data_IF_263324142195
#
_entry.id   IF_263324142195
#
_cell.length_a   1.000
_cell.length_b   1.000
_cell.length_c   1.000
_cell.angle_alpha   90.00
_cell.angle_beta   90.00
_cell.angle_gamma   90.00
#
_symmetry.space_group_name_H-M   'P 1'
#
loop_
_entity.id
_entity.type
_entity.pdbx_description
1 polymer ?
#
# COMPACT_ATOMS: atom_id res chain seq x y z
N UNK A 1 -10.74 -42.15 -10.82
CA UNK A 1 -9.55 -40.33 -11.78
C UNK A 1 -9.26 -40.21 -10.14
N UNK A 2 -7.81 -40.10 -10.45
CA UNK A 2 -7.06 -39.50 -8.99
C UNK A 2 -6.89 -38.21 -9.19
N UNK A 3 -7.81 -37.09 -8.18
CA UNK A 3 -7.36 -35.93 -7.61
C UNK A 3 -6.45 -35.38 -7.56
N UNK A 4 -4.91 -36.23 -8.18
CA UNK A 4 -4.05 -35.23 -8.13
C UNK A 4 -3.62 -33.84 -8.04
N UNK A 5 -3.54 -33.17 -7.21
CA UNK A 5 -2.85 -31.54 -7.11
C UNK A 5 -1.19 -31.66 -7.70
N UNK A 6 -1.54 -31.04 -9.07
CA UNK A 6 0.06 -30.47 -9.32
C UNK A 6 0.41 -29.06 -8.81
N UNK A 7 1.55 -28.96 -8.03
CA UNK A 7 2.00 -27.67 -7.52
C UNK A 7 3.23 -26.75 -9.42
N UNK A 8 2.53 -26.02 -9.94
CA UNK A 8 3.32 -25.48 -10.55
C UNK A 8 4.45 -24.77 -10.74
N UNK A 9 3.56 -23.52 -9.52
CA UNK A 9 4.55 -22.19 -9.18
C UNK A 9 4.31 -22.12 -7.82
N UNK A 10 5.19 -22.15 -6.94
CA UNK A 10 5.21 -21.99 -5.22
C UNK A 10 6.00 -20.76 -4.80
N UNK A 11 5.51 -20.08 -4.15
CA UNK A 11 6.05 -18.98 -3.23
C UNK A 11 5.77 -18.34 -1.91
N UNK A 12 7.28 -18.87 -1.32
CA UNK A 12 7.14 -19.10 0.62
C UNK A 12 7.34 -18.03 0.87
N UNK A 13 6.46 -17.00 1.45
CA UNK A 13 6.64 -16.25 1.97
C UNK A 13 6.73 -16.57 3.93
N UNK A 14 7.67 -15.02 4.83
CA UNK A 14 6.91 -15.64 6.25
C UNK A 14 6.18 -16.17 6.68
N UNK A 15 5.23 -15.36 6.02
CA UNK A 15 3.61 -15.67 6.59
C UNK A 15 2.61 -16.55 5.80
N UNK A 16 3.20 -17.15 4.85
CA UNK A 16 2.01 -17.50 3.30
C UNK A 16 3.05 -18.34 2.45
N UNK A 17 1.76 -19.32 2.11
CA UNK A 17 2.43 -20.24 0.85
C UNK A 17 1.32 -20.02 -0.14
N UNK A 18 1.78 -19.29 -1.16
CA UNK A 18 0.88 -18.84 -2.46
C UNK A 18 1.10 -19.81 -3.51
N UNK A 19 0.60 -19.68 -4.49
CA UNK A 19 1.05 -20.27 -5.87
C UNK A 19 -0.11 -20.87 -7.13
N UNK A 20 0.46 -21.39 -7.55
CA UNK A 20 -0.23 -21.84 -9.15
C UNK A 20 0.15 -23.60 -9.13
N UNK A 21 -1.40 -24.16 -8.98
CA UNK A 21 -1.66 -25.48 -9.22
C UNK A 21 -2.49 -25.58 -10.26
N UNK A 22 -2.54 -27.20 -10.60
CA UNK A 22 -3.46 -28.02 -11.16
C UNK A 22 -4.29 -28.90 -10.35
N UNK A 23 -5.89 -28.74 -10.84
CA UNK A 23 -6.27 -29.39 -10.09
C UNK A 23 -7.76 -29.57 -10.78
N UNK A 24 -8.18 -30.90 -10.95
CA UNK A 24 -9.40 -31.36 -12.37
C UNK A 24 -8.74 -30.68 -13.26
N UNK A 25 -7.48 -31.08 -14.19
CA UNK A 25 -6.65 -30.22 -15.46
C UNK A 25 -7.32 -28.90 -15.59
N UNK A 26 -7.20 -28.07 -14.37
CA UNK A 26 -7.97 -26.92 -14.55
C UNK A 26 -6.71 -25.95 -13.30
N UNK A 27 -6.26 -24.97 -13.65
CA UNK A 27 -5.05 -24.09 -13.27
C UNK A 27 -5.63 -22.91 -12.11
N UNK A 28 -5.44 -23.12 -11.22
CA UNK A 28 -5.97 -22.31 -10.10
C UNK A 28 -4.75 -21.80 -9.42
N UNK A 29 -5.01 -20.18 -8.77
CA UNK A 29 -4.15 -19.56 -7.90
C UNK A 29 -4.65 -19.95 -6.01
N UNK A 30 -3.79 -20.48 -5.78
CA UNK A 30 -3.86 -21.42 -4.04
C UNK A 30 -3.43 -20.26 -3.27
N UNK A 31 -3.62 -20.33 -1.97
CA UNK A 31 -3.11 -19.71 -0.89
C UNK A 31 -3.30 -21.09 -0.10
N UNK A 32 -2.29 -21.26 0.62
CA UNK A 32 -2.24 -22.05 1.94
C UNK A 32 -3.02 -21.59 3.26
N UNK A 33 -4.31 -22.43 3.28
CA UNK A 33 -4.57 -21.68 4.63
C UNK A 33 -4.45 -21.73 6.07
N UNK A 34 -4.42 -20.54 6.70
CA UNK A 34 -4.18 -20.18 7.96
C UNK A 34 -4.60 -19.17 8.81
N UNK A 35 -4.12 -18.77 9.76
CA UNK A 35 -4.83 -17.93 10.71
C UNK A 35 -5.47 -16.50 9.63
N UNK A 36 -4.41 -16.56 8.74
CA UNK A 36 -4.33 -15.08 8.16
C UNK A 36 -6.14 -15.31 6.95
N UNK A 37 -6.23 -16.04 6.58
CA UNK A 37 -7.13 -16.41 5.79
C UNK A 37 -8.48 -15.92 6.30
N UNK A 38 -8.56 -16.25 7.48
CA UNK A 38 -10.00 -16.14 8.39
C UNK A 38 -10.76 -14.57 7.74
N UNK A 39 -10.15 -13.54 7.59
CA UNK A 39 -11.07 -12.36 7.29
C UNK A 39 -11.57 -12.70 5.58
N UNK A 40 -10.61 -13.38 4.83
CA UNK A 40 -10.75 -13.42 3.31
C UNK A 40 -12.13 -14.14 3.41
N UNK A 41 -12.10 -15.42 4.09
CA UNK A 41 -13.50 -16.47 4.13
C UNK A 41 -14.69 -15.70 4.29
N UNK A 42 -14.93 -14.87 5.34
CA UNK A 42 -15.67 -14.10 6.22
C UNK A 42 -16.43 -12.58 5.12
N UNK A 43 -15.40 -12.34 4.70
CA UNK A 43 -15.54 -11.04 3.86
C UNK A 43 -15.81 -10.87 2.43
N UNK A 44 -15.31 -12.55 1.80
CA UNK A 44 -15.12 -12.83 0.24
C UNK A 44 -16.97 -12.58 -0.13
N UNK A 45 -17.82 -12.91 0.69
CA UNK A 45 -18.84 -13.00 -0.25
C UNK A 45 -19.82 -11.35 -0.12
N UNK A 46 -19.29 -10.65 0.58
CA UNK A 46 -19.93 -9.44 0.72
C UNK A 46 -18.94 -8.63 -0.12
N UNK A 47 -17.79 -8.48 -0.44
CA UNK A 47 -16.75 -8.12 -1.15
C UNK A 47 -17.38 -8.25 -2.81
N UNK A 48 -17.81 -9.40 -3.24
CA UNK A 48 -18.43 -9.83 -4.37
C UNK A 48 -19.56 -8.92 -5.07
N UNK A 49 -20.18 -7.91 -3.92
CA UNK A 49 -21.17 -7.76 -4.14
C UNK A 49 -20.96 -5.92 -5.05
N UNK A 50 -19.73 -5.76 -4.51
CA UNK A 50 -19.48 -4.64 -5.06
C UNK A 50 -18.23 -4.51 -6.26
N UNK A 51 -17.69 -5.95 -5.80
CA UNK A 51 -15.98 -5.59 -6.76
C UNK A 51 -16.04 -7.07 -7.70
N UNK A 52 -15.21 -6.64 -8.25
CA UNK A 52 -14.85 -7.79 -9.40
C UNK A 52 -13.98 -8.70 -8.44
N UNK A 53 -13.97 -9.50 -8.11
CA UNK A 53 -12.87 -10.91 -7.36
C UNK A 53 -13.17 -12.01 -8.06
N UNK A 54 -12.18 -12.67 -8.26
CA UNK A 54 -11.52 -13.83 -8.62
C UNK A 54 -12.76 -15.19 -8.12
N UNK A 55 -13.02 -15.98 -8.57
CA UNK A 55 -14.00 -17.12 -8.58
C UNK A 55 -13.26 -17.80 -6.89
N UNK A 56 -14.21 -18.22 -5.92
CA UNK A 56 -13.38 -18.74 -5.29
C UNK A 56 -13.62 -20.03 -5.08
N UNK A 57 -13.18 -21.08 -4.96
CA UNK A 57 -13.04 -22.62 -4.99
C UNK A 57 -12.92 -23.37 -3.62
N UNK A 58 -13.73 -23.94 -2.68
CA UNK A 58 -13.66 -24.31 -1.79
C UNK A 58 -13.82 -25.99 -1.95
N UNK A 59 -12.84 -26.58 -1.21
CA UNK A 59 -12.80 -28.29 -1.10
C UNK A 59 -11.76 -29.08 -1.49
N UNK A 60 -10.37 -28.46 -1.38
CA UNK A 60 -9.29 -29.01 -0.85
C UNK A 60 -8.73 -28.80 0.25
N UNK A 61 -8.83 -29.60 1.34
CA UNK A 61 -8.14 -29.65 2.78
C UNK A 61 -6.95 -28.20 2.59
N UNK A 62 -6.91 -27.54 3.58
CA UNK A 62 -5.45 -27.06 3.79
C UNK A 62 -5.04 -25.17 2.67
N UNK A 63 -6.22 -25.54 1.61
CA UNK A 63 -5.78 -24.55 0.33
C UNK A 63 -7.14 -23.97 0.00
N UNK A 64 -6.98 -22.56 -0.29
CA UNK A 64 -8.11 -21.76 -0.70
C UNK A 64 -7.56 -21.60 -2.32
N UNK A 65 -8.55 -22.12 -3.47
CA UNK A 65 -8.56 -22.05 -4.48
C UNK A 65 -9.48 -20.69 -4.94
N UNK A 66 -8.89 -19.58 -5.91
CA UNK A 66 -8.78 -18.94 -6.74
C UNK A 66 -9.17 -19.31 -8.42
N UNK A 67 -9.80 -18.88 -9.23
CA UNK A 67 -9.47 -18.83 -10.55
C UNK A 67 -8.74 -18.34 -10.75
N UNK A 68 -8.01 -18.82 -11.76
CA UNK A 68 -6.31 -18.50 -12.08
C UNK A 68 -7.08 -17.43 -13.25
N UNK A 69 -6.64 -16.23 -12.94
CA UNK A 69 -6.72 -14.55 -13.83
C UNK A 69 -5.35 -14.64 -13.98
N UNK A 70 -5.15 -15.56 -15.41
CA UNK A 70 -3.98 -14.99 -16.02
C UNK A 70 -3.74 -13.53 -16.95
N UNK A 71 -4.86 -12.98 -17.54
CA UNK A 71 -5.54 -11.98 -17.86
C UNK A 71 -4.39 -10.75 -16.32
N UNK A 72 -4.78 -11.06 -15.22
CA UNK A 72 -4.78 -9.81 -14.15
C UNK A 72 -3.46 -9.60 -13.92
N UNK A 73 -2.34 -10.30 -13.62
CA UNK A 73 -1.09 -9.98 -14.25
C UNK A 73 -0.73 -8.88 -15.55
N UNK A 74 -1.60 -8.54 -16.40
CA UNK A 74 -1.34 -8.07 -17.58
C UNK A 74 -2.24 -6.38 -17.16
N UNK A 75 -3.16 -6.52 -16.48
CA UNK A 75 -4.19 -5.42 -16.28
C UNK A 75 -4.19 -4.78 -14.54
N UNK A 76 -3.03 -5.38 -13.98
CA UNK A 76 -2.66 -4.68 -12.84
C UNK A 76 -2.17 -3.26 -12.92
N UNK A 77 -2.67 -2.40 -11.76
CA UNK A 77 -2.28 -1.11 -12.16
C UNK A 77 -0.71 -0.98 -11.80
N UNK A 78 -0.03 -2.06 -11.18
CA UNK A 78 1.76 -2.16 -11.04
C UNK A 78 2.09 -2.26 -12.43
N UNK A 79 1.31 -2.85 -13.32
CA UNK A 79 1.49 -3.34 -14.93
C UNK A 79 1.46 -1.97 -15.44
N UNK A 80 0.50 -1.14 -15.51
CA UNK A 80 0.10 0.02 -16.22
C UNK A 80 0.90 0.59 -16.38
N UNK A 81 1.46 1.06 -14.61
CA UNK A 81 2.39 2.00 -14.18
C UNK A 81 4.16 1.93 -14.88
N UNK A 82 4.40 0.68 -14.95
CA UNK A 82 5.47 0.16 -15.15
C UNK A 82 6.38 -0.30 -16.48
N UNK A 83 5.03 -0.59 -16.82
CA UNK A 83 5.14 -1.37 -18.94
C UNK A 83 4.74 0.05 -19.89
N UNK A 84 5.36 0.05 -20.69
CA UNK A 84 4.77 1.19 -21.91
C UNK A 84 3.77 0.45 -22.83
N UNK A 85 2.82 -0.19 -21.93
CA UNK A 85 1.62 -0.63 -22.72
C UNK A 85 0.68 0.62 -22.84
N UNK A 86 0.27 1.16 -24.13
CA UNK A 86 -0.89 1.88 -23.89
C UNK A 86 -2.10 1.65 -24.01
N UNK A 87 -2.47 0.87 -22.61
CA UNK A 87 -3.95 0.44 -22.52
C UNK A 87 -4.51 1.39 -21.85
N UNK A 88 -5.56 2.07 -22.39
CA UNK A 88 -6.27 2.91 -21.73
C UNK A 88 -6.99 2.64 -20.00
N UNK A 89 -6.24 3.23 -19.88
CA UNK A 89 -6.55 3.39 -18.15
C UNK A 89 -8.23 3.82 -17.82
N UNK A 90 -8.99 2.81 -17.24
CA UNK A 90 -10.54 3.37 -17.19
C UNK A 90 -10.23 3.61 -15.59
N UNK A 91 -10.50 4.08 -15.11
CA UNK A 91 -10.91 4.66 -13.39
C UNK A 91 -11.88 3.36 -13.02
N UNK A 92 -12.25 2.35 -13.58
CA UNK A 92 -13.62 1.49 -12.73
C UNK A 92 -13.27 0.74 -11.57
N UNK A 93 -11.83 0.70 -11.40
CA UNK A 93 -11.83 0.01 -9.52
C UNK A 93 -12.13 1.47 -8.72
N UNK A 94 -12.11 2.54 -9.03
CA UNK A 94 -12.08 3.39 -8.15
C UNK A 94 -13.63 3.99 -7.80
N UNK A 95 -14.46 3.81 -9.67
CA UNK A 95 -16.12 3.60 -9.50
C UNK A 95 -16.87 2.53 -8.40
N UNK A 96 -16.14 1.72 -8.38
CA UNK A 96 -16.61 0.22 -7.25
C UNK A 96 -16.84 0.52 -6.17
N UNK A 97 -14.71 1.63 -5.75
CA UNK A 97 -14.56 2.06 -4.44
C UNK A 97 -15.61 3.22 -3.94
N UNK A 98 -16.27 3.97 -4.88
CA UNK A 98 -17.13 5.11 -4.85
C UNK A 98 -18.09 4.20 -4.38
N UNK A 99 -18.83 3.49 -5.24
CA UNK A 99 -19.95 2.33 -4.86
C UNK A 99 -20.37 2.17 -3.53
N UNK A 100 -18.57 1.42 -3.14
CA UNK A 100 -18.77 0.43 -1.35
C UNK A 100 -19.10 1.69 -0.93
N UNK A 101 -18.20 2.55 -0.59
CA UNK A 101 -17.98 4.09 0.11
C UNK A 101 -19.38 4.38 0.46
N UNK A 102 -20.21 4.51 -0.70
CA UNK A 102 -21.79 5.35 -0.51
C UNK A 102 -22.39 4.16 0.12
N UNK A 103 -22.52 2.94 -0.26
CA UNK A 103 -23.70 1.70 0.14
C UNK A 103 -22.76 1.19 1.49
N UNK A 104 -21.57 0.94 1.84
CA UNK A 104 -21.54 0.48 3.28
C UNK A 104 -20.38 1.42 4.23
N UNK A 105 -20.59 2.70 4.40
CA UNK A 105 -20.20 3.40 4.95
C UNK A 105 -20.28 3.33 6.61
N UNK A 106 -19.35 3.41 7.17
CA UNK A 106 -19.77 3.89 8.92
C UNK A 106 -18.68 4.42 9.56
N UNK A 107 -18.99 4.21 11.26
CA UNK A 107 -17.77 4.42 11.81
C UNK A 107 -17.30 3.56 13.10
N UNK A 108 -16.24 3.46 13.09
CA UNK A 108 -15.58 1.90 13.87
C UNK A 108 -14.30 3.10 14.46
N UNK A 109 -14.13 2.88 15.96
CA UNK A 109 -12.70 2.85 16.45
C UNK A 109 -11.58 2.29 15.27
N UNK A 110 -10.68 2.77 15.25
CA UNK A 110 -9.75 2.86 14.43
C UNK A 110 -8.41 1.39 14.48
N UNK A 111 -8.62 1.02 15.67
CA UNK A 111 -7.84 -0.30 16.08
C UNK A 111 -8.30 -1.61 15.56
N UNK A 112 -10.09 -1.28 15.75
CA UNK A 112 -10.87 -2.56 14.86
C UNK A 112 -11.12 -2.72 13.37
N UNK A 113 -10.64 -1.95 12.98
CA UNK A 113 -10.25 -1.82 11.21
C UNK A 113 -9.36 -3.36 10.77
N UNK A 114 -9.94 -3.67 9.73
CA UNK A 114 -9.25 -4.98 9.18
C UNK A 114 -7.65 -4.36 8.55
N UNK A 115 -7.45 -3.10 8.32
CA UNK A 115 -5.87 -2.83 8.28
C UNK A 115 -5.30 -2.34 9.33
N UNK A 116 -6.31 -2.16 10.60
CA UNK A 116 -5.11 -1.43 11.74
C UNK A 116 -3.92 -2.04 12.30
N UNK A 117 -3.65 -3.57 11.53
CA UNK A 117 -3.14 -4.35 12.41
C UNK A 117 -1.15 -3.87 11.62
N UNK A 118 -1.53 -3.59 10.21
CA UNK A 118 0.13 -2.65 9.35
C UNK A 118 0.67 -1.72 9.87
N UNK A 119 -0.42 -1.18 10.88
CA UNK A 119 0.45 0.51 11.70
C UNK A 119 0.57 -0.49 12.95
N UNK A 120 -0.28 -1.13 14.14
CA UNK A 120 -0.10 -1.46 15.36
C UNK A 120 0.95 -2.53 15.24
N UNK A 121 0.78 -3.14 14.69
CA UNK A 121 1.78 -4.65 14.51
C UNK A 121 3.40 -4.35 14.19
N UNK A 122 3.15 -3.09 14.03
CA UNK A 122 4.66 -2.46 13.17
C UNK A 122 5.22 -1.49 14.01
N UNK A 123 4.43 -0.93 15.03
CA UNK A 123 4.86 0.42 15.96
C UNK A 123 6.50 0.13 16.56
N UNK A 124 6.60 -1.27 17.05
CA UNK A 124 7.81 -1.49 17.52
C UNK A 124 8.97 -1.67 16.52
N UNK A 125 8.91 -1.12 15.46
CA UNK A 125 9.57 -0.50 14.47
C UNK A 125 10.12 0.89 14.34
N UNK A 126 9.76 1.65 15.33
CA UNK A 126 9.89 2.97 15.24
C UNK A 126 10.94 3.41 16.23
N UNK A 127 11.10 2.13 17.24
CA UNK A 127 12.00 1.94 18.59
C UNK A 127 13.61 0.99 17.64
N UNK A 128 12.94 0.16 16.69
CA UNK A 128 14.20 -0.21 16.45
C UNK A 128 14.93 0.58 15.11
N UNK A 129 14.31 1.35 14.76
CA UNK A 129 14.80 2.59 13.57
C UNK A 129 15.98 3.35 14.72
N UNK A 130 15.30 3.88 15.76
CA UNK A 130 15.57 5.04 16.60
C UNK A 130 17.01 4.31 16.99
N UNK A 131 17.10 3.13 17.64
CA UNK A 131 18.33 2.74 17.89
C UNK A 131 19.38 1.89 17.03
N UNK A 132 18.64 2.15 15.55
CA UNK A 132 19.72 1.37 14.55
C UNK A 132 20.26 2.40 13.66
N UNK A 133 19.67 3.85 13.57
CA UNK A 133 19.78 4.37 12.34
C UNK A 133 21.69 4.80 12.87
N UNK A 134 22.24 5.17 11.98
CA UNK A 134 23.16 5.80 11.97
C UNK A 134 24.05 7.48 11.44
N UNK A 135 22.23 7.84 11.10
CA UNK A 135 23.08 9.62 11.27
C UNK A 135 21.00 9.76 12.07
N UNK A 136 21.54 10.80 12.64
CA UNK A 136 19.88 11.97 13.52
C UNK A 136 19.61 12.48 12.67
N UNK A 137 20.73 13.60 12.08
CA UNK A 137 20.15 14.50 11.57
C UNK A 137 20.27 14.70 9.67
N UNK A 138 19.32 15.21 9.27
CA UNK A 138 19.70 15.41 7.70
C UNK A 138 19.57 17.00 7.33
N UNK A 139 20.27 17.49 7.16
CA UNK A 139 20.25 19.30 6.40
C UNK A 139 19.92 19.48 5.47
N UNK A 140 18.71 19.79 4.78
CA UNK A 140 18.14 19.77 3.67
C UNK A 140 17.53 21.26 3.55
N UNK A 141 18.28 22.25 2.15
CA UNK A 141 17.26 23.60 2.08
C UNK A 141 16.80 24.22 3.40
N UNK A 142 18.55 24.80 4.18
CA UNK A 142 18.64 25.37 5.12
C UNK A 142 17.71 25.06 6.45
N UNK A 143 17.13 24.07 6.30
CA UNK A 143 16.74 23.39 7.61
C UNK A 143 17.49 22.07 8.41
N UNK A 144 17.58 21.43 9.59
CA UNK A 144 17.47 20.78 10.33
C UNK A 144 16.58 19.70 10.79
N UNK A 145 16.58 18.67 9.67
CA UNK A 145 15.58 17.53 10.55
C UNK A 145 16.22 17.10 11.31
N UNK A 146 15.09 16.98 12.22
CA UNK A 146 15.83 15.96 13.53
C UNK A 146 14.93 14.31 13.48
N UNK A 147 15.85 13.58 13.32
CA UNK A 147 15.07 12.12 12.69
C UNK A 147 14.35 11.37 13.73
N UNK A 148 15.05 11.59 15.29
CA UNK A 148 13.91 10.83 16.53
C UNK A 148 12.76 11.90 16.78
N UNK A 149 12.87 13.11 16.59
CA UNK A 149 11.92 14.03 17.02
C UNK A 149 10.60 13.47 16.00
N UNK A 150 10.98 13.37 14.94
CA UNK A 150 9.92 12.89 13.75
C UNK A 150 9.20 11.25 13.92
N UNK A 151 9.95 10.66 14.32
CA UNK A 151 9.67 9.65 14.74
C UNK A 151 8.95 9.44 16.01
N UNK A 152 9.43 9.93 17.11
CA UNK A 152 8.29 10.58 18.66
C UNK A 152 6.86 10.94 18.05
N UNK A 153 7.27 12.17 17.17
CA UNK A 153 6.21 12.53 17.09
C UNK A 153 5.14 11.30 16.73
N UNK A 154 5.35 10.66 15.29
CA UNK A 154 4.66 9.69 14.68
C UNK A 154 4.45 8.63 15.87
N UNK A 155 5.08 7.96 16.62
CA UNK A 155 4.61 7.15 17.72
C UNK A 155 3.42 7.70 18.93
N UNK A 156 4.15 9.19 18.98
CA UNK A 156 2.33 9.32 19.73
C UNK A 156 1.80 9.72 19.40
N UNK A 157 1.52 10.22 17.68
CA UNK A 157 -0.24 10.27 17.13
C UNK A 157 -0.44 9.15 16.63
N UNK A 158 0.04 7.85 16.32
CA UNK A 158 -0.63 6.51 16.13
C UNK A 158 -0.98 6.08 17.35
N UNK A 159 -0.54 5.92 18.92
CA UNK A 159 -1.06 5.95 19.90
C UNK A 159 -2.67 6.70 20.26
N UNK A 160 -2.47 8.03 19.68
CA UNK A 160 -3.82 8.52 19.31
C UNK A 160 -4.76 7.63 18.91
N UNK A 161 -4.55 7.95 17.57
CA UNK A 161 -5.33 7.55 16.44
C UNK A 161 -6.01 6.04 17.12
N UNK A 162 -5.55 5.29 17.74
CA UNK A 162 -5.57 4.05 18.14
C UNK A 162 -7.19 3.49 18.55
N UNK A 163 -7.56 4.67 19.50
CA UNK A 163 -8.57 4.92 20.24
C UNK A 163 -9.53 6.34 19.39
N UNK A 164 -9.36 6.79 18.35
CA UNK A 164 -10.20 7.50 17.50
C UNK A 164 -11.04 6.38 17.17
N UNK A 165 -12.53 7.54 17.16
CA UNK A 165 -13.76 6.68 15.86
C UNK A 165 -13.38 7.26 14.31
N UNK A 166 -13.00 6.45 13.61
CA UNK A 166 -12.78 6.70 11.74
C UNK A 166 -13.91 6.60 10.77
N UNK A 167 -14.06 6.99 10.00
CA UNK A 167 -14.85 6.32 8.71
C UNK A 167 -14.24 5.75 8.22
N UNK A 168 -15.31 4.52 8.18
CA UNK A 168 -14.61 2.92 7.47
C UNK A 168 -15.53 2.84 5.96
N UNK A 169 -15.43 1.77 5.47
CA UNK A 169 -16.25 0.55 4.54
C UNK A 169 -15.40 -0.23 4.01
N UNK A 170 -16.34 -0.97 3.73
CA UNK A 170 -16.23 -2.34 3.35
C UNK A 170 -15.53 -2.31 2.03
N UNK A 171 -13.83 -2.58 2.10
CA UNK A 171 -13.03 -2.67 0.93
C UNK A 171 -11.96 -3.94 1.63
N UNK A 172 -11.34 -4.58 0.73
CA UNK A 172 -9.89 -5.44 0.83
C UNK A 172 -8.82 -5.66 1.67
N UNK A 173 -8.45 -4.02 1.86
CA UNK A 173 -7.71 -3.38 2.56
C UNK A 173 -6.32 -2.92 2.27
N UNK A 174 -6.39 -3.32 1.45
CA UNK A 174 -4.42 -3.44 1.25
C UNK A 174 -4.58 -3.08 -0.39
N UNK A 175 -5.02 -2.14 -0.72
CA UNK A 175 -5.16 -1.32 -1.83
C UNK A 175 -4.12 -1.02 -2.80
N UNK A 176 -3.05 -1.84 -2.75
CA UNK A 176 -1.72 -1.97 -3.52
C UNK A 176 -1.52 -1.62 -4.95
N UNK A 177 -0.68 -1.63 -5.88
CA UNK A 177 -0.94 -1.21 -7.25
C UNK A 177 -0.33 -3.14 -7.46
N UNK A 178 -0.36 -3.62 -6.76
CA UNK A 178 0.23 -5.68 -7.60
C UNK A 178 -1.93 -6.25 -7.02
N UNK A 179 -2.46 -5.20 -6.41
CA UNK A 179 -3.71 -5.92 -5.75
C UNK A 179 -4.88 -5.24 -6.53
N UNK A 180 -4.61 -3.99 -7.41
CA UNK A 180 -6.18 -3.43 -7.59
C UNK A 180 -5.86 -3.90 -9.54
N UNK A 181 -6.93 -4.17 -10.10
CA UNK A 181 -6.63 -3.86 -11.66
C UNK A 181 -7.66 -3.08 -12.52
N UNK A 182 -6.88 -2.36 -13.11
CA UNK A 182 -7.74 -1.24 -14.28
C UNK A 182 -9.17 -1.27 -14.76
N UNK A 183 -9.38 -2.47 -14.71
CA UNK A 183 -10.91 -2.98 -14.95
C UNK A 183 -11.86 -3.20 -13.87
N UNK A 184 -10.93 -2.82 -12.49
CA UNK A 184 -11.92 -3.06 -11.49
C UNK A 184 -11.97 -4.37 -11.21
N UNK A 185 -11.37 -5.18 -11.09
CA UNK A 185 -11.00 -6.43 -10.87
C UNK A 185 -9.89 -6.01 -9.56
N UNK A 186 -10.13 -7.14 -8.36
CA UNK A 186 -9.12 -6.67 -7.33
C UNK A 186 -9.23 -8.04 -6.38
N UNK A 187 -7.56 -8.45 -5.92
CA UNK A 187 -6.98 -9.75 -5.51
C UNK A 187 -6.35 -9.49 -3.92
N UNK A 188 -6.13 -10.59 -3.16
CA UNK A 188 -5.47 -10.55 -1.67
C UNK A 188 -6.86 -10.20 -0.73
N UNK A 189 -7.23 -10.94 -0.53
CA UNK A 189 -8.23 -10.38 0.43
C UNK A 189 -7.82 -10.40 1.84
N UNK A 190 -6.50 -11.20 2.21
CA UNK A 190 -5.88 -11.09 3.77
C UNK A 190 -6.57 -10.51 5.01
N UNK A 191 -6.50 -8.88 4.62
CA UNK A 191 -6.85 -7.66 5.59
C UNK A 191 -8.74 -7.02 4.53
N UNK A 192 -9.06 -7.84 3.88
CA UNK A 192 -10.57 -7.51 3.74
C UNK A 192 -11.42 -7.44 4.99
N UNK A 193 -12.28 -6.06 4.95
CA UNK A 193 -13.56 -6.23 5.89
C UNK A 193 -13.32 -4.86 5.77
N UNK A 194 -14.27 -3.66 7.02
CA UNK A 194 -13.93 -2.54 6.92
C UNK A 194 -12.83 -1.81 7.45
N UNK A 195 -12.98 -1.15 6.20
CA UNK A 195 -11.67 -0.65 6.55
C UNK A 195 -11.52 0.96 6.65
N UNK A 196 -10.55 1.95 7.66
CA UNK A 196 -10.20 2.84 7.75
C UNK A 196 -10.13 3.76 5.91
N UNK A 197 -10.50 4.54 5.79
CA UNK A 197 -10.71 5.61 4.39
C UNK A 197 -9.36 5.73 4.34
N UNK A 198 -8.86 6.65 5.64
CA UNK A 198 -7.89 7.54 5.50
C UNK A 198 -6.02 6.17 5.23
N UNK A 199 -6.59 5.13 5.95
CA UNK A 199 -6.04 3.87 5.57
C UNK A 199 -5.49 3.09 4.49
N UNK A 200 -6.81 3.51 3.37
CA UNK A 200 -6.68 3.03 2.26
C UNK A 200 -5.89 3.96 1.23
N UNK A 201 -6.57 5.14 1.71
CA UNK A 201 -5.47 6.33 0.79
C UNK A 201 -4.20 6.17 1.20
N UNK A 202 -3.27 6.01 2.51
CA UNK A 202 -2.32 5.96 2.78
C UNK A 202 -1.64 4.83 2.08
N UNK A 203 -2.14 3.94 2.07
CA UNK A 203 -1.77 2.89 1.40
C UNK A 203 -1.60 2.90 -0.09
N UNK A 204 -2.86 3.15 -0.72
CA UNK A 204 -2.84 3.59 -2.11
C UNK A 204 -1.49 4.46 -3.20
N UNK A 205 -1.18 5.41 -1.78
CA UNK A 205 -0.50 6.37 -2.04
C UNK A 205 0.90 6.24 -2.29
N UNK A 206 1.63 5.31 -0.97
CA UNK A 206 2.51 4.63 -0.97
C UNK A 206 2.92 3.99 -1.98
N UNK A 207 1.98 2.62 -2.33
CA UNK A 207 2.10 2.17 -3.18
C UNK A 207 2.29 2.77 -4.87
N UNK A 208 1.87 3.72 -4.98
CA UNK A 208 1.55 4.13 -6.23
C UNK A 208 2.57 5.25 -6.44
N UNK A 209 2.98 6.07 -5.46
CA UNK A 209 4.09 7.08 -5.56
C UNK A 209 5.62 5.98 -5.67
N UNK A 210 5.81 5.60 -4.81
CA UNK A 210 7.10 5.14 -4.29
C UNK A 210 7.61 3.51 -4.05
N UNK A 211 6.79 2.70 -3.44
CA UNK A 211 6.80 1.14 -3.31
C UNK A 211 6.57 0.57 -4.43
N UNK A 212 5.88 0.51 -5.36
CA UNK A 212 5.29 -0.40 -6.56
C UNK A 212 6.27 -0.27 -7.53
N UNK A 213 6.88 1.23 -7.90
CA UNK A 213 7.69 1.29 -9.00
C UNK A 213 9.30 1.41 -8.41
N UNK A 214 9.40 1.70 -6.80
CA UNK A 214 10.52 1.39 -6.25
C UNK A 214 11.16 0.43 -5.53
N UNK A 215 10.81 0.55 -4.41
CA UNK A 215 11.20 0.12 -2.69
C UNK A 215 11.10 -1.11 -2.30
N UNK A 216 9.42 -1.46 -2.99
CA UNK A 216 8.78 -2.89 -2.90
C UNK A 216 9.57 -3.70 -3.93
N UNK A 217 9.77 -3.68 -4.72
CA UNK A 217 10.63 -3.87 -6.09
C UNK A 217 11.80 -4.18 -5.65
N UNK A 218 12.74 -2.95 -5.02
CA UNK A 218 13.66 -3.35 -4.63
C UNK A 218 14.34 -4.43 -3.39
N UNK A 219 13.56 -4.08 -2.52
CA UNK A 219 13.67 -4.68 -1.54
C UNK A 219 13.02 -6.00 -1.10
N UNK A 220 11.69 -6.20 -1.51
CA UNK A 220 10.54 -7.55 -1.50
C UNK A 220 10.81 -7.97 -3.05
N UNK A 221 11.21 -8.32 -3.71
CA UNK A 221 11.44 -8.62 -5.00
C UNK A 221 10.43 -10.11 -5.07
N UNK A 222 10.29 -11.04 -4.08
CA UNK A 222 9.46 -11.99 -3.81
C UNK A 222 7.80 -11.38 -4.17
N UNK A 223 7.67 -10.79 -3.36
CA UNK A 223 6.10 -9.98 -3.76
C UNK A 223 5.40 -9.71 -4.79
N UNK A 224 6.91 -9.34 -5.62
CA UNK A 224 6.53 -9.26 -7.44
C UNK A 224 6.59 -10.52 -8.16
N UNK A 225 6.70 -11.71 -7.49
CA UNK A 225 7.12 -13.20 -8.16
C UNK A 225 6.13 -13.28 -9.34
N UNK A 226 4.43 -12.24 -9.44
CA UNK A 226 3.67 -12.84 -10.53
C UNK A 226 4.05 -11.36 -11.16
N UNK A 227 4.72 -10.20 -10.75
CA UNK A 227 4.32 -8.93 -11.41
C UNK A 227 5.82 -8.86 -11.89
N UNK A 228 5.71 -7.61 -12.70
CA UNK A 228 7.18 -6.90 -13.31
C UNK A 228 8.04 -6.62 -12.14
N UNK A 229 9.35 -6.76 -12.41
CA UNK A 229 10.35 -6.19 -11.53
C UNK A 229 10.90 -5.27 -11.96
N UNK A 230 10.67 -4.27 -13.09
CA UNK A 230 11.36 -3.20 -13.10
C UNK A 230 11.63 -2.39 -12.64
N UNK A 231 12.37 -1.79 -11.87
CA UNK A 231 12.85 -0.46 -11.16
C UNK A 231 12.84 0.94 -11.95
N UNK A 232 12.54 1.80 -11.39
CA UNK A 232 12.01 3.25 -11.67
C UNK A 232 13.55 3.47 -10.73
N UNK A 233 14.76 3.20 -11.80
CA UNK A 233 15.89 3.59 -11.28
C UNK A 233 16.21 5.38 -11.33
N UNK A 234 15.19 6.00 -12.19
CA UNK A 234 15.40 7.53 -12.03
C UNK A 234 14.21 8.00 -11.17
N UNK A 235 13.48 7.40 -10.13
CA UNK A 235 12.18 8.08 -9.39
C UNK A 235 12.65 8.79 -8.26
N UNK A 236 14.51 8.85 -7.73
CA UNK A 236 15.06 9.62 -7.05
C UNK A 236 16.46 10.25 -7.79
N UNK A 237 16.73 11.65 -6.89
CA UNK A 237 17.75 11.64 -7.49
C UNK A 237 18.34 12.51 -6.35
N UNK A 238 19.46 11.76 -5.56
CA UNK A 238 19.86 12.51 -4.71
C UNK A 238 21.02 13.10 -4.59
N UNK A 239 21.89 14.05 -4.11
CA UNK A 239 23.30 14.31 -4.20
C UNK A 239 23.98 14.44 -2.41
N UNK A 240 24.53 14.26 -1.73
CA UNK A 240 24.65 14.27 -0.25
C UNK A 240 25.76 13.64 -0.07
N UNK A 241 26.15 14.30 1.32
CA UNK A 241 27.61 13.85 2.12
C UNK A 241 26.83 13.77 3.49
N UNK A 242 28.18 13.02 4.36
CA UNK A 242 27.81 12.53 5.68
C UNK A 242 28.69 13.23 6.45
N UNK A 243 28.69 14.17 7.37
CA UNK A 243 29.62 14.17 8.24
C UNK A 243 29.01 13.84 9.76
N UNK A 244 29.76 13.25 10.46
CA UNK A 244 29.35 11.91 11.82
C UNK A 244 28.13 11.78 11.58
N UNK A 245 27.25 11.94 12.32
CA UNK A 245 25.49 11.85 12.76
C UNK A 245 24.67 12.68 11.72
N UNK A 246 25.35 13.34 11.03
CA UNK A 246 24.64 14.70 10.24
C UNK A 246 25.00 13.96 8.71
N UNK A 247 23.60 14.15 7.99
CA UNK A 247 23.81 13.86 6.49
C UNK A 247 23.23 15.69 5.91
N UNK A 248 24.28 15.96 4.85
CA UNK A 248 23.96 17.12 4.76
C UNK A 248 23.43 16.91 2.96
N UNK A 249 22.39 17.15 2.69
CA UNK A 249 21.66 17.20 0.99
C UNK A 249 22.42 18.49 0.20
N UNK A 250 23.17 18.28 -0.53
CA UNK A 250 22.84 19.07 -1.60
C UNK A 250 22.38 19.01 -2.93
N UNK A 251 20.97 18.45 -3.06
CA UNK A 251 20.58 18.25 -4.28
C UNK A 251 19.79 17.29 -4.08
N UNK A 252 18.08 17.37 -4.35
CA UNK A 252 17.34 16.26 -4.49
C UNK A 252 16.25 16.42 -5.09
N UNK A 253 15.63 15.49 -5.64
CA UNK A 253 14.56 15.37 -6.69
C UNK A 253 13.85 14.18 -6.93
N UNK A 254 12.42 14.64 -7.01
CA UNK A 254 11.61 13.28 -6.83
C UNK A 254 11.15 13.82 -8.67
N UNK A 255 11.33 12.39 -9.30
CA UNK A 255 10.87 12.53 -10.59
C UNK A 255 9.69 11.49 -10.81
N UNK A 256 8.22 11.65 -10.23
CA UNK A 256 7.22 10.70 -10.29
C UNK A 256 6.68 10.86 -11.73
N UNK A 257 6.71 9.73 -12.21
CA UNK A 257 5.96 9.61 -13.75
C UNK A 257 4.71 9.80 -13.71
N UNK A 258 4.08 10.17 -14.97
CA UNK A 258 3.19 10.83 -14.93
C UNK A 258 1.67 9.84 -15.20
N UNK A 259 2.25 8.74 -15.32
CA UNK A 259 0.88 7.34 -15.06
C UNK A 259 0.73 7.39 -13.68
N UNK A 260 1.74 7.38 -12.64
CA UNK A 260 1.84 7.36 -11.45
C UNK A 260 0.99 8.55 -10.78
N UNK A 261 0.98 9.46 -11.43
CA UNK A 261 0.15 11.42 -10.68
C UNK A 261 -1.17 10.38 -11.30
N UNK A 262 -1.48 10.52 -12.53
CA UNK A 262 -2.56 10.21 -13.43
C UNK A 262 -3.52 9.47 -12.01
N UNK A 263 -3.09 7.95 -12.24
CA UNK A 263 -3.67 7.09 -11.10
C UNK A 263 -3.50 7.75 -9.53
N UNK A 264 -2.63 8.28 -8.74
CA UNK A 264 -3.34 8.88 -7.96
C UNK A 264 -4.08 10.16 -8.07
N UNK A 265 -4.28 10.99 -9.38
CA UNK A 265 -5.33 11.83 -8.61
C UNK A 265 -6.47 11.18 -9.49
N UNK A 266 -6.51 10.07 -10.00
CA UNK A 266 -8.03 9.40 -10.53
C UNK A 266 -8.91 8.75 -8.76
N UNK A 267 -7.67 8.71 -8.07
CA UNK A 267 -8.24 8.20 -7.07
C UNK A 267 -8.64 9.07 -5.66
N UNK A 268 -7.47 10.15 -5.81
CA UNK A 268 -7.91 11.07 -4.65
C UNK A 268 -9.15 12.19 -5.15
N UNK A 269 -9.20 11.99 -6.41
CA UNK A 269 -10.60 12.57 -6.71
C UNK A 269 -11.75 12.32 -6.55
N UNK A 270 -11.57 10.59 -6.46
CA UNK A 270 -13.01 9.63 -6.19
C UNK A 270 -13.41 10.10 -5.13
N UNK A 271 -12.52 10.44 -3.88
CA UNK A 271 -13.00 10.40 -2.23
C UNK A 271 -13.16 11.86 -2.34
N UNK A 272 -12.47 12.97 -2.95
CA UNK A 272 -12.67 14.38 -2.38
C UNK A 272 -14.44 14.60 -3.07
N UNK A 273 -14.35 14.08 -4.03
CA UNK A 273 -15.82 14.56 -5.34
C UNK A 273 -16.62 13.29 -4.35
N UNK A 274 -16.75 12.40 -3.40
CA UNK A 274 -17.75 11.97 -2.92
C UNK A 274 -18.40 12.53 -1.91
N UNK A 275 -19.88 12.90 -1.64
CA UNK A 275 -20.52 13.39 -0.92
C UNK A 275 -19.98 13.08 0.55
N UNK A 276 -20.20 11.98 0.64
CA UNK A 276 -19.16 11.97 1.99
C UNK A 276 -18.00 12.45 2.88
N UNK A 277 -17.11 13.39 1.96
CA UNK A 277 -15.99 13.87 1.95
C UNK A 277 -15.58 14.39 2.88
N UNK A 278 -16.96 15.53 3.72
CA UNK A 278 -17.19 16.12 4.76
C UNK A 278 -17.39 15.33 5.74
N UNK A 279 -17.73 14.13 5.50
CA UNK A 279 -17.65 13.48 6.97
C UNK A 279 -16.41 12.47 7.46
N UNK A 280 -15.50 12.53 6.43
CA UNK A 280 -13.90 12.27 7.40
C UNK A 280 -12.87 12.88 7.09
N UNK A 281 -13.40 14.25 6.77
CA UNK A 281 -12.43 15.61 6.52
C UNK A 281 -11.35 15.33 7.99
N UNK A 282 -12.40 15.12 9.11
CA UNK A 282 -11.17 15.09 10.59
C UNK A 282 -10.64 14.09 10.77
N UNK A 283 -11.06 13.42 9.67
CA UNK A 283 -9.87 11.90 9.93
C UNK A 283 -8.44 12.28 9.32
N UNK A 284 -8.49 13.19 8.47
CA UNK A 284 -7.00 13.62 7.16
C UNK A 284 -6.26 14.02 8.15
N UNK A 285 -6.59 14.79 9.59
CA UNK A 285 -5.49 14.66 10.55
C UNK A 285 -4.16 13.67 10.64
N UNK A 286 -4.59 12.25 10.43
CA UNK A 286 -3.89 11.14 10.74
C UNK A 286 -3.41 10.46 9.56
N UNK A 287 -3.54 11.15 8.56
CA UNK A 287 -3.29 10.83 7.17
C UNK A 287 -1.75 10.37 7.04
N UNK A 288 -1.27 11.68 7.54
CA UNK A 288 0.62 11.84 6.95
C UNK A 288 1.09 11.01 7.84
N UNK A 289 0.18 10.29 9.32
CA UNK A 289 1.22 9.35 9.87
C UNK A 289 0.94 8.38 9.65
N UNK A 290 -0.35 7.95 8.91
CA UNK A 290 -0.52 6.47 8.30
C UNK A 290 0.51 6.57 6.85
N UNK A 291 0.56 7.59 6.10
CA UNK A 291 1.88 8.23 5.42
C UNK A 291 3.22 7.27 5.56
N UNK A 292 3.53 7.80 6.97
CA UNK A 292 5.01 7.68 7.51
C UNK A 292 4.95 6.12 7.62
N UNK A 293 4.15 5.59 8.24
CA UNK A 293 4.38 4.36 8.55
C UNK A 293 4.47 3.31 7.68
N UNK A 294 3.52 3.76 6.52
CA UNK A 294 3.99 2.89 4.96
C UNK A 294 5.03 3.17 4.42
N UNK A 295 5.66 4.07 4.89
CA UNK A 295 7.01 4.44 3.77
C UNK A 295 7.82 3.76 4.86
N UNK A 296 7.84 3.62 6.18
CA UNK A 296 8.97 3.14 7.02
C UNK A 296 9.06 1.90 7.44
N UNK A 297 7.66 1.00 7.43
CA UNK A 297 7.49 -0.43 7.79
C UNK A 297 7.23 -1.22 7.15
N UNK A 298 6.90 -1.37 5.67
CA UNK A 298 7.09 -2.86 5.49
C UNK A 298 8.14 -3.17 4.90
N UNK A 299 8.85 -2.08 4.44
CA UNK A 299 10.33 -2.93 5.05
C UNK A 299 11.15 -1.82 5.55
N UNK A 300 11.92 -2.52 6.58
CA UNK A 300 12.46 -1.61 7.68
C UNK A 300 13.68 -0.83 7.41
N UNK A 301 13.62 0.24 7.23
CA UNK A 301 14.42 1.34 6.88
C UNK A 301 15.89 1.35 6.96
N UNK A 302 16.12 0.35 8.11
CA UNK A 302 17.44 0.04 9.11
C UNK A 302 18.16 -1.14 8.17
N UNK A 303 17.24 -1.46 6.67
CA UNK A 303 17.64 -2.99 6.16
C UNK A 303 17.90 -2.24 4.80
N UNK A 304 17.35 -0.65 4.47
CA UNK A 304 17.80 -0.42 3.17
C UNK A 304 19.07 0.30 2.75
N UNK A 305 19.61 0.20 1.57
CA UNK A 305 20.67 1.29 1.34
C UNK A 305 20.92 2.45 1.91
N UNK A 306 21.69 3.00 2.61
CA UNK A 306 21.76 4.74 3.50
C UNK A 306 20.98 5.49 2.98
N UNK A 307 21.05 5.04 1.13
CA UNK A 307 20.68 6.62 -0.08
C UNK A 307 19.59 6.86 0.25
N UNK A 308 19.03 5.06 0.60
CA UNK A 308 17.23 5.13 0.30
C UNK A 308 17.10 5.61 1.85
N UNK A 309 17.29 4.80 2.45
CA UNK A 309 16.84 5.32 4.44
C UNK A 309 17.10 7.39 4.39
N UNK A 310 17.54 8.05 3.51
CA UNK A 310 17.79 9.08 3.61
C UNK A 310 16.42 10.24 3.03
N UNK A 311 16.52 9.26 1.90
CA UNK A 311 15.30 9.55 1.07
C UNK A 311 14.16 9.33 1.92
N UNK A 312 13.79 8.43 2.55
CA UNK A 312 12.84 7.81 2.96
C UNK A 312 12.35 9.35 4.18
N UNK A 313 13.59 9.41 4.96
CA UNK A 313 13.34 10.60 6.09
C UNK A 313 12.84 12.55 5.43
N UNK A 314 13.55 12.41 4.39
CA UNK A 314 13.02 13.53 3.72
C UNK A 314 12.00 13.57 3.11
N UNK A 315 11.21 12.11 2.20
CA UNK A 315 9.77 12.37 2.36
C UNK A 315 8.62 12.31 3.47
N UNK A 316 9.50 11.55 4.41
CA UNK A 316 8.34 11.92 5.84
C UNK A 316 8.55 13.42 6.45
N UNK A 317 9.75 14.14 6.14
CA UNK A 317 9.44 15.24 6.66
C UNK A 317 8.45 16.18 6.07
N UNK A 318 8.63 15.90 4.30
CA UNK A 318 7.65 16.43 3.24
C UNK A 318 5.84 16.51 3.70
N UNK A 319 5.33 15.08 3.89
CA UNK A 319 4.65 14.27 4.58
C UNK A 319 4.13 15.35 5.82
N UNK A 320 5.02 15.08 6.79
CA UNK A 320 4.54 16.05 7.80
C UNK A 320 4.31 17.24 8.03
N UNK A 321 5.15 18.10 6.80
CA UNK A 321 4.76 19.38 6.56
C UNK A 321 3.52 20.11 5.42
N UNK A 322 3.11 18.79 4.93
CA UNK A 322 2.58 19.16 3.17
C UNK A 322 1.01 18.20 3.20
N UNK A 323 1.33 17.33 3.99
CA UNK A 323 0.06 15.99 3.27
C UNK A 323 -1.08 16.26 4.80
N UNK A 324 -1.96 17.78 4.69
CA UNK A 324 -2.30 18.17 5.94
C UNK A 324 -4.17 17.71 5.20
N UNK A 325 -4.32 17.60 3.86
CA UNK A 325 -5.51 17.51 3.09
C UNK A 325 -5.56 16.89 1.97
N UNK A 326 -6.63 16.22 1.42
CA UNK A 326 -6.36 15.37 -0.10
C UNK A 326 -5.87 16.68 -1.00
N UNK A 327 -6.96 17.51 -0.88
CA UNK A 327 -6.80 18.73 -1.74
C UNK A 327 -5.48 19.51 -1.77
N UNK A 328 -4.36 19.69 -0.79
CA UNK A 328 -3.48 20.09 -0.74
C UNK A 328 -2.25 19.35 -1.21
N UNK A 329 -2.49 17.81 -1.21
CA UNK A 329 -2.02 16.46 -2.06
C UNK A 329 -2.31 16.34 -3.58
N UNK A 330 -3.42 16.73 -3.84
CA UNK A 330 -3.95 16.72 -5.38
C UNK A 330 -3.25 18.03 -5.57
N UNK A 331 -2.89 19.11 -5.01
CA UNK A 331 -3.22 20.65 -5.82
C UNK A 331 -1.17 20.45 -5.89
N UNK A 332 -0.84 19.94 -4.99
CA UNK A 332 0.95 19.58 -5.10
C UNK A 332 1.58 18.63 -6.55
N UNK A 333 0.83 17.38 -6.23
CA UNK A 333 0.80 16.66 -7.69
C UNK A 333 0.30 17.09 -9.30
N UNK A 334 -0.68 17.79 -8.79
CA UNK A 334 -0.85 18.41 -10.98
C UNK A 334 0.36 19.32 -11.06
N UNK A 335 0.91 20.10 -9.97
CA UNK A 335 1.94 21.18 -10.26
C UNK A 335 3.73 20.44 -10.73
N UNK A 336 3.83 19.14 -10.63
CA UNK A 336 4.82 17.93 -11.09
C UNK A 336 4.68 17.78 -12.60
#
# INVERSE_FOLDING_TARGET
>A
MNNQIKIIKKVVTNKSEIGILIYKNKKYFYKKSGSNTYNEEKYYGLLKKFYKVPKKRIGIPNYILYSYMRLFRFFSIHNYLINSINIIYSSEIFKKYDVALNKTHCKKFFYDTANAKFYFERIYEIENIKKNINFRYIYFKQKKIDIIQLLDDLKANLQKLKNEKVHCFLTQGDPTDTNLGVFGDMVDFEVSGYNSIISEIAIALVSFITHGSYYYVKYNPKAYSFHSKKINQKLFVIDYKIHKDMVIINDFHMCIPKKNIKVTLDMLKMYINNYNYNFFKNDMFFLKYLIAMRLITPISVINMEKKDAIIIFILLDYVFKKANNLENIVSNLERI
#
